data_IF_841223646220
#
_entry.id   IF_841223646220
#
_cell.length_a   1.000
_cell.length_b   1.000
_cell.length_c   1.000
_cell.angle_alpha   90.00
_cell.angle_beta   90.00
_cell.angle_gamma   90.00
#
_symmetry.space_group_name_H-M   'P 1'
#
loop_
_entity.id
_entity.type
_entity.pdbx_description
1 polymer ?
#
# COMPACT_ATOMS: atom_id res chain seq x y z
N UNK A 1 0.69 7.78 -2.35
CA UNK A 1 0.38 6.03 -2.32
C UNK A 1 -0.69 5.59 -3.95
N UNK A 2 -0.47 4.86 -4.45
CA UNK A 2 -1.29 4.55 -5.96
C UNK A 2 -1.72 3.02 -5.57
N UNK A 3 -2.96 2.75 -6.26
CA UNK A 3 -3.66 1.57 -6.56
C UNK A 3 -2.54 0.67 -7.67
N UNK A 4 -3.07 -0.81 -7.16
CA UNK A 4 -1.97 -1.94 -8.42
C UNK A 4 -2.74 -2.78 -8.64
N UNK A 5 -2.54 -3.40 -9.67
CA UNK A 5 -3.39 -4.65 -9.96
C UNK A 5 -2.71 -5.91 -9.23
N UNK A 6 -2.90 -6.92 -8.75
CA UNK A 6 -2.57 -8.08 -8.75
C UNK A 6 -0.84 -8.65 -9.88
N UNK A 7 -0.86 -8.45 -10.60
CA UNK A 7 0.06 -8.65 -11.92
C UNK A 7 1.24 -7.67 -11.42
N UNK A 8 0.86 -6.00 -11.06
CA UNK A 8 1.62 -5.21 -11.21
C UNK A 8 2.40 -5.70 -9.98
N UNK A 9 1.42 -5.77 -8.93
CA UNK A 9 2.02 -6.29 -7.45
C UNK A 9 3.56 -7.97 -7.48
N UNK A 10 3.51 -8.40 -8.36
CA UNK A 10 4.15 -9.77 -9.11
C UNK A 10 5.30 -9.05 -9.58
N UNK A 11 5.26 -7.81 -10.37
CA UNK A 11 6.58 -7.69 -10.84
C UNK A 11 7.23 -6.59 -10.23
N UNK A 12 6.39 -5.95 -9.57
CA UNK A 12 7.02 -4.55 -8.26
C UNK A 12 8.04 -5.99 -7.18
N UNK A 13 7.23 -6.96 -6.69
CA UNK A 13 8.03 -7.63 -5.82
C UNK A 13 8.88 -7.91 -6.05
N UNK A 14 9.18 -8.51 -7.28
CA UNK A 14 10.91 -8.76 -7.98
C UNK A 14 12.03 -7.97 -7.74
N UNK A 15 11.73 -6.64 -7.48
CA UNK A 15 13.07 -5.73 -7.99
C UNK A 15 13.51 -5.29 -5.93
N UNK A 16 15.04 -5.35 -6.45
CA UNK A 16 15.75 -4.93 -5.42
C UNK A 16 15.43 -4.02 -4.31
N UNK A 17 14.27 -2.95 -4.61
CA UNK A 17 14.13 -1.66 -3.82
C UNK A 17 12.97 -2.44 -2.76
N UNK A 18 12.95 -1.75 -1.71
CA UNK A 18 12.51 -1.70 -0.80
C UNK A 18 10.96 -0.91 -0.92
N UNK A 19 9.55 -1.48 -0.83
CA UNK A 19 8.53 -1.43 -0.62
C UNK A 19 7.69 -1.46 -0.17
N UNK A 20 6.84 -0.61 0.57
CA UNK A 20 5.55 -1.24 1.21
C UNK A 20 4.57 -0.82 0.47
N UNK A 21 3.90 -2.04 0.34
CA UNK A 21 2.23 -2.85 0.28
C UNK A 21 1.07 -2.17 1.10
N UNK A 22 -0.25 -1.39 1.06
CA UNK A 22 -1.50 -1.33 2.22
C UNK A 22 -2.26 -2.33 1.42
N UNK A 23 -2.29 -3.85 2.06
CA UNK A 23 -3.39 -4.39 1.80
C UNK A 23 -5.17 -4.01 2.87
N UNK A 24 -5.97 -3.60 2.47
CA UNK A 24 -6.77 -2.56 2.65
C UNK A 24 -8.06 -3.64 1.96
N UNK A 25 -9.39 -2.83 2.82
CA UNK A 25 -10.59 -3.10 2.02
C UNK A 25 -11.80 -2.20 2.67
N UNK A 26 -12.34 -1.65 1.95
CA UNK A 26 -13.44 -0.21 2.16
C UNK A 26 -14.70 -0.54 3.31
N UNK A 27 -14.04 -1.90 3.64
CA UNK A 27 -15.10 -2.37 5.21
C UNK A 27 -14.26 -2.74 5.79
N UNK A 28 -12.95 -2.46 5.82
CA UNK A 28 -12.11 -2.83 7.12
C UNK A 28 -11.71 -1.55 7.74
N UNK A 29 -12.62 -1.30 8.77
CA UNK A 29 -13.01 -0.18 10.17
C UNK A 29 -11.23 0.16 10.38
N UNK A 30 -10.40 -0.97 11.22
CA UNK A 30 -8.65 -0.72 11.38
C UNK A 30 -7.64 0.17 10.56
N UNK A 31 -8.15 -0.59 9.18
CA UNK A 31 -7.46 -0.49 7.69
C UNK A 31 -7.50 1.33 7.58
N UNK A 32 -8.99 1.60 7.50
CA UNK A 32 -9.03 3.01 7.39
C UNK A 32 -9.22 4.10 8.23
N UNK A 33 -8.38 3.90 9.48
CA UNK A 33 -7.74 4.60 10.78
C UNK A 33 -6.29 4.38 10.44
N UNK A 34 -5.77 3.73 10.08
CA UNK A 34 -4.33 3.85 9.81
C UNK A 34 -3.63 4.44 8.31
N UNK A 35 -4.81 3.97 7.56
CA UNK A 35 -4.83 5.01 5.92
C UNK A 35 -4.09 6.58 6.05
N UNK A 36 -4.38 7.61 7.00
CA UNK A 36 -4.16 8.63 6.93
C UNK A 36 -2.95 8.84 7.84
N UNK A 37 -2.15 8.26 8.52
CA UNK A 37 -1.05 7.84 9.16
C UNK A 37 -0.03 7.04 7.95
N UNK A 38 -0.34 6.42 6.97
CA UNK A 38 0.32 5.34 5.91
C UNK A 38 0.69 7.00 4.93
N UNK A 39 -0.47 7.48 4.40
CA UNK A 39 -0.18 8.48 3.61
C UNK A 39 0.57 9.68 4.18
N UNK A 40 0.78 10.43 5.10
CA UNK A 40 1.78 10.91 5.71
C UNK A 40 2.93 10.09 5.99
N UNK A 41 3.42 9.44 5.57
CA UNK A 41 4.52 8.38 6.06
C UNK A 41 5.37 8.60 4.15
N UNK A 42 4.11 8.31 3.41
CA UNK A 42 4.13 8.17 1.82
C UNK A 42 5.21 9.76 1.62
N UNK A 43 4.74 10.81 2.06
CA UNK A 43 4.79 12.28 1.49
C UNK A 43 6.45 12.23 2.19
N UNK A 44 6.97 11.78 3.02
CA UNK A 44 8.25 11.74 3.46
C UNK A 44 9.27 11.58 2.38
#
# INVERSE_FOLDING_TARGET
>A
MREITDKEFFELSKTDSVKVFDFWAPWCGPCKMLAPVLEEVSNE
#
